data_IF_026929779419
#
_entry.id   IF_026929779419
#
_cell.length_a   1.000
_cell.length_b   1.000
_cell.length_c   1.000
_cell.angle_alpha   90.00
_cell.angle_beta   90.00
_cell.angle_gamma   90.00
#
_symmetry.space_group_name_H-M   'P 1'
#
loop_
_entity.id
_entity.type
_entity.pdbx_description
1 polymer ?
#
# COMPACT_ATOMS: atom_id res chain seq x y z
N UNK A 1 8.88 7.83 -22.96
CA UNK A 1 7.99 7.88 -22.22
C UNK A 1 7.02 6.27 -21.87
N UNK A 2 7.25 6.24 -20.70
CA UNK A 2 7.06 4.91 -20.19
C UNK A 2 5.20 4.56 -20.24
N UNK A 3 5.23 3.64 -21.55
CA UNK A 3 3.58 3.20 -21.63
C UNK A 3 3.01 3.18 -20.04
N UNK A 4 1.31 3.54 -20.06
CA UNK A 4 0.64 3.44 -19.12
C UNK A 4 -0.42 2.66 -19.32
N UNK A 5 -1.36 1.64 -18.69
CA UNK A 5 -0.99 1.26 -17.38
C UNK A 5 0.41 0.16 -17.55
N UNK A 6 1.19 0.06 -16.57
CA UNK A 6 2.23 -0.89 -16.63
C UNK A 6 1.78 -1.69 -15.09
N UNK A 7 2.12 -3.34 -14.97
CA UNK A 7 1.91 -4.21 -13.95
C UNK A 7 3.07 -4.38 -13.31
N UNK A 8 3.12 -4.23 -12.11
CA UNK A 8 4.09 -5.06 -11.52
C UNK A 8 4.05 -6.18 -10.73
N UNK A 9 4.47 -7.38 -10.75
CA UNK A 9 4.12 -8.49 -9.76
C UNK A 9 4.53 -7.96 -8.39
N UNK A 10 3.91 -8.86 -7.43
CA UNK A 10 4.27 -8.60 -6.23
C UNK A 10 4.02 -9.93 -5.32
N UNK A 11 4.93 -10.58 -4.30
CA UNK A 11 4.58 -12.11 -3.88
C UNK A 11 3.19 -12.12 -3.15
N UNK A 12 2.61 -10.73 -3.29
CA UNK A 12 1.35 -10.82 -2.16
C UNK A 12 0.28 -10.60 -3.72
N UNK A 13 0.23 -10.49 -4.79
CA UNK A 13 -0.35 -10.06 -6.19
C UNK A 13 -0.36 -9.20 -6.81
N UNK A 14 -0.27 -8.01 -7.05
CA UNK A 14 0.36 -7.04 -7.96
C UNK A 14 -0.04 -5.38 -7.93
N UNK A 15 0.52 -4.71 -8.44
CA UNK A 15 0.80 -2.77 -8.19
C UNK A 15 0.51 -2.91 -9.88
N UNK A 16 -0.65 -2.22 -10.18
CA UNK A 16 -1.07 -1.87 -11.74
C UNK A 16 -0.89 0.20 -11.57
N UNK A 17 0.42 0.25 -12.15
CA UNK A 17 0.39 1.56 -12.02
C UNK A 17 -0.24 2.31 -13.29
N UNK A 18 -1.35 3.36 -12.86
CA UNK A 18 -1.72 3.75 -13.90
C UNK A 18 -1.85 5.43 -14.01
N UNK A 19 -1.04 5.85 -13.13
CA UNK A 19 -0.78 7.51 -13.55
C UNK A 19 1.16 7.70 -13.05
N UNK A 20 1.60 8.34 -12.91
CA UNK A 20 3.09 8.38 -12.94
C UNK A 20 3.75 9.44 -13.48
N UNK A 21 4.03 10.98 -12.84
CA UNK A 21 4.28 12.00 -13.09
C UNK A 21 5.71 12.26 -12.25
N UNK A 22 6.06 13.94 -12.46
CA UNK A 22 7.50 14.20 -11.55
C UNK A 22 6.77 14.59 -10.47
N UNK A 23 5.43 14.44 -10.21
CA UNK A 23 4.22 15.38 -8.85
C UNK A 23 3.43 14.57 -8.29
N UNK A 24 3.20 13.36 -9.07
CA UNK A 24 2.37 12.05 -8.24
C UNK A 24 2.18 11.06 -8.73
N UNK A 25 2.15 9.46 -8.39
CA UNK A 25 1.98 8.95 -8.76
C UNK A 25 -0.06 7.99 -8.05
N UNK A 26 -0.41 7.33 -8.80
CA UNK A 26 -1.55 6.93 -8.79
C UNK A 26 -1.07 4.70 -9.51
N UNK A 27 -2.12 3.95 -8.47
CA UNK A 27 -1.53 2.78 -8.03
C UNK A 27 -2.90 1.80 -8.06
N UNK A 28 -3.09 1.07 -8.71
CA UNK A 28 -4.36 0.07 -8.09
C UNK A 28 -3.18 -1.54 -7.07
N UNK A 29 -3.20 -1.66 -6.21
CA UNK A 29 -2.92 -2.51 -5.70
C UNK A 29 -3.93 -3.78 -5.14
N UNK A 30 -3.44 -4.74 -6.44
CA UNK A 30 -4.27 -6.02 -5.63
C UNK A 30 -3.76 -6.93 -5.04
N UNK A 31 -4.36 -7.33 -4.32
CA UNK A 31 -3.92 -8.35 -2.87
C UNK A 31 -4.90 -9.45 -2.66
N UNK A 32 -3.93 -10.49 -2.86
CA UNK A 32 -4.82 -12.09 -2.89
C UNK A 32 -4.91 -12.19 -1.32
N UNK A 33 -6.25 -13.17 -0.97
CA UNK A 33 -6.95 -13.57 -0.17
C UNK A 33 -5.70 -13.79 1.05
N UNK A 34 -5.35 -13.33 2.46
CA UNK A 34 -4.80 -14.04 3.25
C UNK A 34 -3.16 -13.23 3.02
N UNK A 35 -2.92 -12.59 2.21
CA UNK A 35 -1.88 -12.33 1.54
C UNK A 35 -1.41 -10.97 2.33
N UNK A 36 -0.50 -10.59 3.32
CA UNK A 36 0.11 -9.30 3.87
C UNK A 36 1.08 -8.62 2.91
N UNK A 37 1.60 -7.23 2.88
CA UNK A 37 2.47 -6.55 2.45
C UNK A 37 3.26 -6.37 3.73
N UNK A 38 4.56 -5.61 3.46
CA UNK A 38 5.77 -5.69 4.23
C UNK A 38 5.24 -4.29 5.35
N UNK A 39 5.75 -5.24 6.99
CA UNK A 39 5.36 -3.83 8.29
C UNK A 39 6.82 -2.91 7.29
N UNK A 40 6.03 -1.89 7.19
CA UNK A 40 6.90 -0.47 6.21
C UNK A 40 6.59 0.48 6.69
N UNK A 41 7.55 1.91 6.57
CA UNK A 41 7.35 3.00 6.24
C UNK A 41 7.70 3.79 5.26
N UNK A 42 7.88 4.77 4.88
CA UNK A 42 8.31 5.44 3.45
C UNK A 42 9.31 6.88 4.56
N UNK A 43 10.10 7.50 3.75
CA UNK A 43 10.96 8.41 4.49
C UNK A 43 10.25 9.99 3.67
N UNK A 44 9.52 9.96 2.76
CA UNK A 44 9.38 10.86 2.08
C UNK A 44 7.78 10.89 1.37
N UNK A 45 7.73 9.85 0.65
CA UNK A 45 6.45 9.00 0.18
C UNK A 45 4.96 9.56 1.12
N UNK A 46 4.52 10.28 0.85
CA UNK A 46 3.37 10.76 1.45
C UNK A 46 1.73 9.76 0.58
N UNK A 47 1.23 9.31 1.25
CA UNK A 47 -0.20 8.34 0.10
C UNK A 47 -1.13 8.54 0.56
N UNK A 48 -2.28 8.42 0.41
CA UNK A 48 -3.34 8.10 0.30
C UNK A 48 -4.12 7.12 -0.22
N UNK A 49 -5.32 5.93 0.71
CA UNK A 49 -5.48 4.92 0.05
C UNK A 49 -7.08 4.81 -0.04
N UNK A 50 -7.39 4.10 -1.12
CA UNK A 50 -9.23 4.26 -0.92
C UNK A 50 -9.42 2.49 -1.19
N UNK A 51 -9.96 2.20 -0.43
CA UNK A 51 -10.66 0.74 -0.71
C UNK A 51 -11.48 0.87 -1.76
N UNK A 52 -11.33 0.11 -2.80
CA UNK A 52 -12.32 -0.25 -4.32
C UNK A 52 -13.30 -1.15 -4.29
N UNK A 53 -12.17 -2.69 -3.30
CA UNK A 53 -13.14 -3.61 -3.14
C UNK A 53 -12.51 -4.58 -2.07
N UNK A 54 -13.04 -5.00 -1.41
CA UNK A 54 -12.43 -6.35 -0.55
C UNK A 54 -12.70 -5.09 1.01
N UNK A 55 -11.50 -5.95 1.52
CA UNK A 55 -11.41 -5.63 2.88
C UNK A 55 -9.94 -5.83 3.43
N UNK A 56 -9.78 -5.04 3.93
CA UNK A 56 -8.37 -5.25 4.61
C UNK A 56 -8.31 -5.13 6.36
N UNK A 57 -7.11 -5.48 7.02
CA UNK A 57 -6.96 -5.00 8.05
C UNK A 57 -5.26 -4.49 8.19
N UNK A 58 -6.03 -2.85 8.72
CA UNK A 58 -4.94 -2.22 8.63
C UNK A 58 -4.20 -2.01 9.90
N UNK A 59 -2.67 -2.08 9.94
CA UNK A 59 -1.40 -2.06 10.90
C UNK A 59 -1.02 -0.77 10.68
N UNK A 60 -0.84 0.22 11.81
CA UNK A 60 -1.18 1.41 11.88
C UNK A 60 -0.15 1.91 13.29
N UNK A 61 1.19 2.19 13.29
CA UNK A 61 1.43 3.34 14.43
C UNK A 61 1.02 4.24 14.83
N UNK A 62 0.34 4.32 16.39
CA UNK A 62 -0.03 5.51 17.22
C UNK A 62 0.81 5.51 18.05
N UNK A 63 1.87 6.95 18.20
CA UNK A 63 2.65 6.63 19.14
C UNK A 63 3.45 5.35 19.51
N UNK A 64 3.40 4.80 20.44
CA UNK A 64 4.20 3.78 20.73
C UNK A 64 3.67 2.42 20.22
N UNK A 65 2.64 2.59 19.80
CA UNK A 65 1.24 1.26 19.52
C UNK A 65 1.42 1.10 17.88
N UNK A 66 1.08 -0.20 17.98
CA UNK A 66 1.10 -0.69 16.46
C UNK A 66 -0.31 -0.85 16.63
N UNK A 67 -1.39 -0.35 16.01
CA UNK A 67 -2.95 -0.37 16.71
C UNK A 67 -3.95 -1.55 14.83
N UNK A 68 -4.85 -2.23 15.15
CA UNK A 68 -5.28 -2.91 14.16
C UNK A 68 -6.74 -2.28 14.19
N UNK A 69 -6.92 -1.89 12.66
CA UNK A 69 -8.02 -1.49 12.00
C UNK A 69 -8.95 -2.04 10.81
N UNK A 70 -10.25 -3.02 10.90
CA UNK A 70 -10.58 -3.68 9.60
C UNK A 70 -11.10 -1.86 9.29
N UNK A 71 -10.77 -2.22 7.76
CA UNK A 71 -11.33 -1.39 7.24
C UNK A 71 -11.96 -1.83 5.67
N UNK A 72 -13.00 -1.50 5.23
CA UNK A 72 -13.79 -1.95 4.24
C UNK A 72 -14.22 -1.24 3.26
N UNK A 73 -14.46 -1.81 2.45
CA UNK A 73 -15.04 -1.40 0.64
C UNK A 73 -15.66 0.40 1.29
N UNK A 74 -14.67 1.17 0.00
CA UNK A 74 -15.35 2.45 0.19
C UNK A 74 -15.11 3.48 1.38
N UNK A 75 -14.04 2.60 2.44
CA UNK A 75 -13.33 3.76 3.37
C UNK A 75 -11.98 3.73 2.50
N UNK A 76 -11.64 5.04 3.03
CA UNK A 76 -10.14 5.43 3.09
C UNK A 76 -9.28 5.86 4.00
N UNK A 77 -8.00 6.46 4.16
CA UNK A 77 -7.03 6.88 5.26
C UNK A 77 -5.89 7.19 4.19
N UNK A 78 -5.23 7.84 5.02
CA UNK A 78 -3.87 9.07 4.86
C UNK A 78 -3.00 7.90 5.69
N UNK A 79 -2.21 8.01 5.04
CA UNK A 79 -0.10 7.61 5.83
C UNK A 79 0.62 8.98 4.95
N UNK A 80 1.02 9.17 6.66
CA UNK A 80 1.83 10.43 6.24
C UNK A 80 3.36 9.42 6.18
N UNK A 81 4.56 10.37 5.56
CA UNK A 81 6.34 9.98 6.01
C UNK A 81 5.96 9.75 6.97
N UNK A 82 6.96 8.67 7.39
CA UNK A 82 8.11 7.86 8.70
C UNK A 82 6.44 7.05 9.31
N UNK A 83 5.21 7.10 8.72
CA UNK A 83 4.56 6.30 9.40
C UNK A 83 4.61 4.61 9.38
N UNK A 84 4.51 3.87 10.30
CA UNK A 84 5.08 2.54 10.64
C UNK A 84 3.90 2.11 9.89
N UNK A 85 3.67 1.47 8.87
CA UNK A 85 2.20 0.67 8.34
C UNK A 85 2.31 -1.02 7.66
N UNK A 86 0.78 -1.50 7.66
CA UNK A 86 1.14 -2.91 7.04
C UNK A 86 -0.68 -3.48 6.82
N UNK A 87 -0.47 -3.67 5.37
CA UNK A 87 -2.05 -4.09 5.28
C UNK A 87 -1.99 -5.30 4.79
N UNK A 88 -2.93 -6.35 4.91
CA UNK A 88 -3.12 -7.69 5.28
C UNK A 88 -5.20 -7.81 4.86
N UNK A 89 -4.92 -8.30 3.48
CA UNK A 89 -5.96 -8.75 2.69
C UNK A 89 -6.70 -9.93 3.45
N UNK A 90 -7.96 -9.88 3.65
CA UNK A 90 -8.93 -10.47 4.04
C UNK A 90 -9.72 -11.64 3.03
N UNK A 91 -9.95 -10.87 1.99
CA UNK A 91 -10.85 -11.30 0.66
C UNK A 91 -10.21 -10.53 -0.07
N UNK A 92 -10.28 -10.87 -1.85
CA UNK A 92 -9.41 -10.89 -3.08
C UNK A 92 -9.78 -8.62 -2.59
N UNK A 93 -8.89 -8.15 -2.49
CA UNK A 93 -8.83 -6.66 -2.59
C UNK A 93 -8.19 -5.71 -3.44
N UNK A 94 -9.02 -5.06 -4.27
CA UNK A 94 -8.23 -3.94 -4.95
C UNK A 94 -8.18 -2.71 -3.94
N UNK A 95 -6.76 -1.94 -4.11
CA UNK A 95 -6.39 -0.76 -2.83
C UNK A 95 -6.36 0.35 -4.34
N UNK A 96 -7.17 1.58 -4.38
CA UNK A 96 -6.08 2.75 -5.36
C UNK A 96 -5.48 3.78 -4.31
N UNK A 97 -4.08 4.24 -4.89
CA UNK A 97 -3.30 4.72 -3.89
C UNK A 97 -2.99 5.73 -5.29
N UNK A 98 -3.32 7.15 -4.62
CA UNK A 98 -2.39 8.61 -4.71
C UNK A 98 -1.65 8.96 -4.10
N UNK A 99 -0.21 9.21 -4.47
CA UNK A 99 0.90 9.24 -3.65
C UNK A 99 1.67 10.28 -4.54
N UNK A 100 3.07 10.55 -3.74
CA UNK A 100 3.89 11.51 -3.97
C UNK A 100 5.05 10.68 -5.00
N UNK A 101 5.58 11.47 -5.86
CA UNK A 101 6.03 10.67 -6.80
C UNK A 101 7.60 9.41 -6.58
N UNK A 102 8.20 9.56 -5.13
CA UNK A 102 9.14 8.38 -4.62
C UNK A 102 8.41 7.05 -4.35
N UNK A 103 8.30 7.04 -5.60
CA UNK A 103 8.12 5.52 -6.08
C UNK A 103 8.71 4.26 -5.36
N UNK A 104 9.50 4.37 -5.49
CA UNK A 104 10.84 3.12 -4.51
C UNK A 104 11.29 3.92 -2.60
N UNK A 105 10.75 4.58 -2.52
CA UNK A 105 11.04 5.05 -1.47
C UNK A 105 10.22 4.18 -0.10
N UNK A 106 10.87 3.16 -0.04
CA UNK A 106 10.54 1.95 1.30
C UNK A 106 11.47 1.51 1.80
N UNK A 107 10.84 1.23 3.63
CA UNK A 107 11.85 0.84 4.35
C UNK A 107 11.19 -0.14 4.84
N UNK A 108 11.52 -1.25 4.48
CA UNK A 108 11.07 -2.47 5.16
C UNK A 108 11.42 -3.13 6.44
N UNK A 109 10.92 -3.28 7.14
CA UNK A 109 11.05 -3.87 9.01
C UNK A 109 11.10 -5.62 8.53
N UNK A 110 9.47 -5.56 8.32
CA UNK A 110 9.41 -6.91 8.42
C UNK A 110 8.80 -7.64 7.13
N UNK A 111 9.13 -8.82 6.69
CA UNK A 111 8.22 -8.70 5.65
C UNK A 111 8.36 -10.81 5.37
N UNK A 112 6.87 -11.21 4.83
CA UNK A 112 6.67 -12.34 5.04
C UNK A 112 7.26 -13.28 3.59
N UNK A 113 7.99 -12.86 2.34
CA UNK A 113 8.37 -13.18 1.48
C UNK A 113 9.67 -12.99 1.51
N UNK A 114 10.78 -12.20 2.48
CA UNK A 114 12.08 -12.64 2.64
C UNK A 114 12.68 -11.23 1.98
N UNK A 115 11.81 -9.82 2.02
CA UNK A 115 12.61 -9.04 1.42
C UNK A 115 13.04 -7.71 1.72
N UNK A 116 13.47 -8.44 3.07
CA UNK A 116 13.90 -7.97 4.35
C UNK A 116 15.37 -7.91 4.51
#
# INVERSE_FOLDING_TARGET
>A
MTDLPYRVDKPWGHELIWARTDRYVGKILHIEPGHVLSLQYHNKKDESIYVLTGEIILRIQQGDTLIERPISQGAAFHIEPKVIHQFEAVVPTDLLEASTPEIDDVVRLKDRYGRV
#
